data_IF_974712327153
#
_entry.id   IF_974712327153
#
_cell.length_a   1.000
_cell.length_b   1.000
_cell.length_c   1.000
_cell.angle_alpha   90.00
_cell.angle_beta   90.00
_cell.angle_gamma   90.00
#
_symmetry.space_group_name_H-M   'P 1'
#
loop_
_entity.id
_entity.type
_entity.pdbx_description
1 polymer ?
#
# COMPACT_ATOMS: atom_id res chain seq x y z
N UNK A 1 -6.75 -20.34 -14.07
CA UNK A 1 -7.32 -19.34 -13.73
C UNK A 1 -7.84 -19.68 -12.25
N UNK A 2 -7.46 -18.62 -11.38
CA UNK A 2 -7.71 -18.80 -10.07
C UNK A 2 -9.14 -18.00 -10.40
N UNK A 3 -10.37 -19.24 -10.13
CA UNK A 3 -11.63 -18.59 -10.00
C UNK A 3 -11.80 -18.55 -8.16
N UNK A 4 -11.46 -17.21 -8.25
CA UNK A 4 -11.85 -16.46 -7.05
C UNK A 4 -13.53 -16.19 -7.18
N UNK A 5 -14.30 -17.36 -7.00
CA UNK A 5 -15.61 -17.05 -6.78
C UNK A 5 -16.06 -16.59 -5.54
N UNK A 6 -15.95 -15.03 -5.44
CA UNK A 6 -15.85 -13.91 -4.30
C UNK A 6 -17.68 -13.66 -4.27
N UNK A 7 -18.36 -14.94 -4.60
CA UNK A 7 -19.83 -14.47 -4.71
C UNK A 7 -20.43 -13.67 -5.95
N UNK A 8 -19.68 -13.30 -6.56
CA UNK A 8 -19.78 -12.47 -7.87
C UNK A 8 -20.07 -13.07 -9.18
N UNK A 9 -20.49 -14.78 -8.98
CA UNK A 9 -20.48 -15.78 -10.03
C UNK A 9 -21.19 -15.26 -11.37
N UNK A 10 -22.01 -14.32 -11.40
CA UNK A 10 -22.45 -13.71 -12.78
C UNK A 10 -22.15 -12.27 -13.16
N UNK A 11 -21.88 -12.09 -12.57
CA UNK A 11 -20.75 -10.49 -12.83
C UNK A 11 -19.40 -10.81 -13.47
N UNK A 12 -19.14 -12.37 -13.04
CA UNK A 12 -17.46 -12.42 -13.52
C UNK A 12 -17.19 -12.45 -15.42
N UNK A 13 -18.41 -12.79 -16.11
CA UNK A 13 -18.23 -12.67 -17.26
C UNK A 13 -18.53 -11.13 -17.81
N UNK A 14 -18.94 -10.33 -17.25
CA UNK A 14 -18.92 -9.00 -17.72
C UNK A 14 -18.07 -8.30 -17.56
N UNK A 15 -17.58 -7.69 -19.08
CA UNK A 15 -16.76 -6.30 -18.66
C UNK A 15 -17.19 -4.97 -18.08
N UNK A 16 -16.43 -4.40 -17.47
CA UNK A 16 -16.52 -3.48 -16.30
C UNK A 16 -15.89 -2.78 -15.96
N UNK A 17 -15.82 -1.70 -15.61
CA UNK A 17 -14.64 -0.93 -15.32
C UNK A 17 -13.83 -1.84 -14.15
N UNK A 18 -12.21 -1.47 -14.32
CA UNK A 18 -11.61 -1.73 -13.20
C UNK A 18 -11.44 -0.70 -12.47
N UNK A 19 -9.69 -0.36 -11.52
CA UNK A 19 -9.16 0.75 -10.68
C UNK A 19 -9.41 2.02 -11.24
N UNK A 20 -9.76 3.01 -11.06
CA UNK A 20 -9.67 3.99 -11.62
C UNK A 20 -9.48 5.12 -10.30
N UNK A 21 -8.56 5.84 -10.08
CA UNK A 21 -8.17 6.87 -8.98
C UNK A 21 -7.63 8.00 -9.74
N UNK A 22 -8.05 9.03 -9.10
CA UNK A 22 -7.02 10.55 -9.42
C UNK A 22 -6.41 10.93 -7.98
N UNK A 23 -4.71 10.81 -8.08
CA UNK A 23 -4.15 10.46 -7.52
C UNK A 23 -3.24 12.44 -7.43
N UNK A 24 -3.14 13.48 -6.52
CA UNK A 24 -2.55 14.74 -6.48
C UNK A 24 -1.46 14.92 -5.22
N UNK A 25 -0.18 14.76 -5.90
CA UNK A 25 0.75 15.17 -4.49
C UNK A 25 1.08 16.74 -4.49
N UNK A 26 1.01 17.18 -3.47
CA UNK A 26 1.50 18.45 -3.16
C UNK A 26 2.54 18.16 -1.92
N UNK A 27 3.33 18.82 -2.34
CA UNK A 27 4.68 19.48 -1.41
C UNK A 27 4.46 21.06 -0.41
N UNK A 28 4.43 20.85 0.76
CA UNK A 28 4.04 21.63 1.59
C UNK A 28 5.55 21.96 2.02
N UNK A 29 5.63 23.40 3.14
CA UNK A 29 7.07 23.53 3.82
C UNK A 29 7.10 22.45 4.64
N UNK A 30 7.98 22.47 5.08
CA UNK A 30 8.97 21.73 6.17
C UNK A 30 9.17 20.19 6.04
N UNK A 31 9.35 19.77 4.22
CA UNK A 31 9.74 18.64 3.96
C UNK A 31 8.63 18.08 4.80
N UNK A 32 7.28 18.37 4.03
CA UNK A 32 6.44 17.43 4.16
C UNK A 32 5.48 17.30 3.06
N UNK A 33 4.67 16.36 2.47
CA UNK A 33 3.88 16.01 1.34
C UNK A 33 2.59 15.32 1.59
N UNK A 34 1.58 15.93 0.91
CA UNK A 34 0.31 15.32 1.10
C UNK A 34 0.05 15.09 0.02
N UNK A 35 -0.53 13.79 0.37
CA UNK A 35 -1.59 13.29 -1.17
C UNK A 35 -2.62 12.59 -1.15
N UNK A 36 -3.58 13.54 -2.28
CA UNK A 36 -4.98 12.91 -1.98
C UNK A 36 -5.37 12.42 -3.02
N UNK A 37 -5.81 11.02 -2.53
CA UNK A 37 -6.70 10.20 -3.51
C UNK A 37 -7.78 10.02 -3.70
N UNK A 38 -8.31 9.94 -5.05
CA UNK A 38 -10.27 9.69 -4.81
C UNK A 38 -10.43 8.59 -5.93
N UNK A 39 -11.59 7.71 -6.30
CA UNK A 39 -11.67 7.69 -7.10
C UNK A 39 -12.28 5.33 -6.67
N UNK A 40 -12.15 4.52 -7.33
CA UNK A 40 -12.02 2.99 -7.24
C UNK A 40 -11.28 2.37 -6.48
N UNK A 41 -10.78 2.06 -5.79
CA UNK A 41 -10.31 1.42 -4.82
C UNK A 41 -9.65 0.05 -4.99
N UNK A 42 -10.43 -0.70 -5.19
CA UNK A 42 -10.46 -1.68 -5.31
C UNK A 42 -11.99 -2.12 -6.70
N UNK A 43 -12.15 -3.80 -6.45
CA UNK A 43 -13.46 -4.65 -7.16
C UNK A 43 -14.94 -3.85 -6.84
N UNK A 44 -14.56 -3.22 -5.32
CA UNK A 44 -15.73 -3.36 -4.61
C UNK A 44 -16.10 -2.17 -3.90
N UNK A 45 -14.58 -0.76 -3.38
CA UNK A 45 -14.37 -0.30 -2.49
C UNK A 45 -14.46 1.30 -3.69
N UNK A 46 -15.03 2.52 -3.03
CA UNK A 46 -14.75 3.68 -3.97
C UNK A 46 -14.88 4.68 -2.47
N UNK A 47 -14.21 5.81 -2.76
CA UNK A 47 -13.72 6.93 -1.93
C UNK A 47 -12.62 7.44 -2.19
N UNK A 48 -12.36 8.51 -0.63
CA UNK A 48 -10.97 9.27 -0.67
C UNK A 48 -10.23 8.92 0.21
N UNK A 49 -8.98 9.34 0.00
CA UNK A 49 -7.89 8.89 0.91
C UNK A 49 -6.73 10.32 0.95
N UNK A 50 -6.03 10.30 2.21
CA UNK A 50 -5.52 11.59 2.47
C UNK A 50 -4.40 10.93 3.05
N UNK A 51 -2.90 11.18 2.65
CA UNK A 51 -2.17 10.63 3.21
C UNK A 51 -1.06 12.06 3.34
N UNK A 52 -0.55 12.28 4.82
CA UNK A 52 0.46 13.19 4.79
C UNK A 52 1.80 12.55 5.52
N UNK A 53 2.99 12.68 4.97
CA UNK A 53 4.21 12.40 5.39
C UNK A 53 5.35 13.39 5.30
N UNK A 54 5.53 13.73 6.28
CA UNK A 54 6.62 14.45 7.38
C UNK A 54 7.87 13.59 7.39
N UNK A 55 8.81 14.35 6.75
CA UNK A 55 10.42 14.13 7.26
C UNK A 55 11.11 15.29 7.91
N UNK A 56 11.53 14.66 9.12
CA UNK A 56 12.51 15.55 10.18
C UNK A 56 13.18 16.56 9.71
N UNK A 57 13.30 17.37 9.52
CA UNK A 57 14.72 18.74 8.78
C UNK A 57 15.64 18.16 10.24
N UNK A 58 15.75 18.08 11.11
CA UNK A 58 16.43 17.93 12.10
C UNK A 58 17.49 17.00 11.83
N UNK A 59 16.65 15.91 11.58
CA UNK A 59 17.48 14.50 11.52
C UNK A 59 16.59 13.57 10.08
N UNK A 60 16.81 13.54 9.17
CA UNK A 60 16.47 13.21 7.58
C UNK A 60 15.84 11.91 8.10
N UNK A 61 16.26 11.24 8.94
CA UNK A 61 16.44 9.54 9.43
C UNK A 61 14.82 9.16 9.91
N UNK A 62 14.20 10.08 10.30
CA UNK A 62 12.88 9.89 11.01
C UNK A 62 12.00 10.49 9.83
N UNK A 63 10.63 9.91 10.09
CA UNK A 63 9.78 10.64 8.94
C UNK A 63 8.24 9.90 9.83
N UNK A 64 7.17 10.75 9.54
CA UNK A 64 6.27 10.22 10.19
C UNK A 64 5.20 10.51 8.93
N UNK A 65 4.23 9.32 9.27
CA UNK A 65 3.22 9.02 8.05
C UNK A 65 1.75 8.77 8.97
N UNK A 66 0.93 9.73 8.34
CA UNK A 66 -0.56 9.80 8.43
C UNK A 66 -1.50 9.42 7.35
N UNK A 67 -2.23 8.73 7.58
CA UNK A 67 -3.44 8.54 6.25
C UNK A 67 -4.79 8.61 7.35
N UNK A 68 -6.19 9.19 6.08
CA UNK A 68 -7.15 8.72 6.91
C UNK A 68 -7.61 8.51 5.15
N UNK A 69 -8.85 7.64 5.61
CA UNK A 69 -9.35 7.24 3.99
C UNK A 69 -10.87 6.75 4.79
N UNK A 70 -11.72 7.68 3.64
CA UNK A 70 -13.25 7.35 3.54
C UNK A 70 -13.42 6.47 2.42
N UNK A 71 -14.21 5.48 2.58
CA UNK A 71 -14.72 4.65 1.55
C UNK A 71 -15.63 4.19 1.80
N UNK A 72 -16.48 3.90 0.63
CA UNK A 72 -18.15 2.84 0.64
C UNK A 72 -17.61 2.02 -0.18
N UNK A 73 -18.50 1.33 -0.64
CA UNK A 73 -18.52 -0.13 -0.99
C UNK A 73 -19.44 0.29 -2.27
N UNK A 74 -19.35 -0.24 -3.49
CA UNK A 74 -19.60 -0.21 -4.96
C UNK A 74 -19.76 -1.72 -5.64
N UNK A 75 -20.57 -1.65 -7.13
CA UNK A 75 -20.38 -2.53 -7.50
C UNK A 75 -20.94 -1.80 -8.91
N UNK A 76 -19.95 -2.93 -9.74
CA UNK A 76 -20.44 -2.39 -11.57
C UNK A 76 -21.18 -3.75 -11.97
N UNK A 77 -22.39 -3.25 -12.47
CA UNK A 77 -23.34 -4.49 -13.30
C UNK A 77 -23.16 -3.72 -14.36
N UNK A 78 -21.54 -4.88 -15.27
CA UNK A 78 -21.61 -4.20 -16.72
C UNK A 78 -20.76 -2.25 -16.44
N UNK A 79 -21.56 -1.26 -17.19
CA UNK A 79 -21.42 -0.04 -16.82
C UNK A 79 -22.39 0.54 -15.78
N UNK A 80 -23.09 -0.04 -15.62
CA UNK A 80 -23.98 0.34 -14.24
C UNK A 80 -23.35 0.71 -13.03
N UNK A 81 -23.28 1.43 -12.60
CA UNK A 81 -22.74 1.90 -10.95
C UNK A 81 -23.92 1.91 -9.91
N UNK A 82 -23.66 1.22 -8.96
CA UNK A 82 -24.49 0.55 -7.94
C UNK A 82 -23.44 1.37 -6.61
N UNK A 83 -23.81 1.63 -5.89
CA UNK A 83 -23.22 2.38 -4.41
C UNK A 83 -24.10 2.28 -3.54
N UNK A 84 -22.81 2.02 -2.44
CA UNK A 84 -23.91 1.09 -0.95
C UNK A 84 -23.68 3.25 -0.59
N UNK A 85 -24.80 3.47 0.58
CA UNK A 85 -24.11 4.61 1.59
C UNK A 85 -23.62 4.33 3.01
N UNK A 86 -23.26 3.35 3.56
CA UNK A 86 -22.16 2.98 4.01
C UNK A 86 -21.17 3.46 4.68
N UNK A 87 -20.49 4.77 5.01
CA UNK A 87 -19.15 4.69 4.89
C UNK A 87 -18.19 3.85 5.75
N UNK A 88 -16.79 3.74 5.52
CA UNK A 88 -15.80 3.35 6.41
C UNK A 88 -14.77 4.32 6.59
N UNK A 89 -14.27 4.33 7.84
CA UNK A 89 -13.28 5.29 8.12
C UNK A 89 -11.90 4.27 8.59
N UNK A 90 -11.20 4.41 7.60
CA UNK A 90 -9.93 3.81 8.30
C UNK A 90 -8.57 5.54 8.59
N UNK A 91 -8.04 4.50 9.23
CA UNK A 91 -6.75 5.78 9.41
C UNK A 91 -5.49 4.82 9.65
N UNK A 92 -4.32 5.09 9.90
CA UNK A 92 -2.73 4.93 10.14
C UNK A 92 -2.04 6.37 9.77
N UNK A 93 -1.29 5.92 11.76
CA UNK A 93 -0.32 6.59 11.86
C UNK A 93 1.02 5.69 12.08
N UNK A 94 2.36 6.47 11.75
CA UNK A 94 3.04 5.45 11.52
C UNK A 94 4.60 6.44 11.51
N UNK A 95 5.44 5.67 12.69
CA UNK A 95 6.75 6.36 12.65
C UNK A 95 7.81 5.73 11.95
N UNK A 96 8.54 6.42 10.87
CA UNK A 96 9.76 5.32 10.52
C UNK A 96 11.24 5.87 10.96
N UNK A 97 11.83 4.91 10.99
CA UNK A 97 13.44 5.38 11.19
C UNK A 97 14.24 4.53 10.35
N UNK A 98 15.23 5.42 9.84
CA UNK A 98 15.83 4.59 8.57
C UNK A 98 17.69 4.81 8.99
N UNK A 99 18.07 3.55 8.99
CA UNK A 99 19.66 3.63 9.31
C UNK A 99 20.65 3.05 8.56
N UNK A 100 21.31 4.41 7.88
CA UNK A 100 21.87 4.72 6.53
C UNK A 100 23.00 3.38 6.75
N UNK A 101 23.64 3.21 8.20
CA UNK A 101 25.06 2.87 7.61
C UNK A 101 25.03 1.14 7.46
N UNK A 102 23.71 0.80 8.08
CA UNK A 102 23.71 -1.01 7.63
C UNK A 102 22.18 -1.17 6.45
N UNK A 103 21.58 0.22 6.09
CA UNK A 103 20.86 0.06 5.35
C UNK A 103 19.20 -0.61 5.66
N UNK A 104 19.34 -0.28 6.77
CA UNK A 104 18.25 -0.69 7.62
C UNK A 104 17.26 0.14 8.30
N UNK A 105 15.60 0.01 7.69
CA UNK A 105 14.60 0.65 8.06
C UNK A 105 13.67 0.20 9.37
N UNK A 106 13.48 0.48 9.76
CA UNK A 106 12.34 0.22 11.15
C UNK A 106 11.21 1.11 10.33
N UNK A 107 9.94 0.56 10.89
CA UNK A 107 8.34 1.27 11.30
C UNK A 107 7.68 0.69 12.15
N UNK A 108 7.03 1.68 13.00
CA UNK A 108 6.46 1.48 13.65
C UNK A 108 4.90 2.13 13.40
N UNK A 109 3.78 1.40 13.09
CA UNK A 109 2.55 1.61 12.55
C UNK A 109 1.28 1.49 13.40
N UNK A 110 0.20 2.66 14.19
CA UNK A 110 -1.05 2.31 14.45
C UNK A 110 -2.02 2.23 13.68
N UNK A 111 -2.71 1.34 13.24
CA UNK A 111 -3.27 1.42 12.28
C UNK A 111 -5.39 0.86 12.40
N UNK A 112 -6.45 1.73 11.83
CA UNK A 112 -7.47 1.31 11.92
C UNK A 112 -7.77 0.66 10.84
N UNK A 113 -8.53 -0.65 10.67
CA UNK A 113 -8.84 -1.59 9.58
C UNK A 113 -10.24 -1.53 8.97
N UNK A 114 -10.24 -1.94 8.01
CA UNK A 114 -11.93 -1.75 7.32
C UNK A 114 -13.02 -1.85 8.15
N UNK A 115 -12.98 -3.16 9.04
CA UNK A 115 -13.84 -3.41 9.71
C UNK A 115 -14.00 -2.44 11.03
N UNK A 116 -13.25 -1.86 11.55
CA UNK A 116 -12.73 -0.98 12.41
C UNK A 116 -12.15 -1.41 13.84
N UNK A 117 -11.54 -2.94 13.42
CA UNK A 117 -10.68 -3.24 14.24
C UNK A 117 -9.48 -2.60 14.66
N UNK A 118 -8.66 -2.13 15.58
CA UNK A 118 -8.00 -1.27 15.80
C UNK A 118 -6.26 -2.76 15.98
N UNK A 119 -5.07 -1.88 15.40
CA UNK A 119 -3.63 -2.83 15.83
C UNK A 119 -2.62 -1.99 15.54
N UNK A 120 -1.42 -2.94 15.84
CA UNK A 120 -0.16 -1.88 15.99
C UNK A 120 0.42 -2.93 15.00
N UNK A 121 1.20 -2.46 14.11
CA UNK A 121 1.91 -3.24 13.10
C UNK A 121 3.94 -2.68 13.58
N UNK A 122 4.68 -3.77 13.41
CA UNK A 122 6.18 -3.12 13.16
C UNK A 122 6.67 -4.02 12.32
N UNK A 123 7.26 -3.24 11.48
CA UNK A 123 8.16 -3.70 10.51
C UNK A 123 9.64 -3.55 10.39
N UNK A 124 10.63 -4.26 10.20
CA UNK A 124 11.84 -4.18 10.22
C UNK A 124 12.89 -4.47 8.77
N UNK A 125 12.94 -3.96 7.85
CA UNK A 125 13.39 -3.84 6.80
C UNK A 125 15.10 -3.93 6.29
N UNK A 126 15.85 -4.51 5.48
CA UNK A 126 17.24 -4.38 5.02
C UNK A 126 17.04 -4.24 4.24
N UNK A 127 17.49 -3.30 3.16
CA UNK A 127 18.07 -3.12 1.60
C UNK A 127 19.05 -3.60 1.36
N UNK A 128 19.56 -3.91 0.82
CA UNK A 128 20.48 -4.55 0.21
C UNK A 128 20.42 -4.35 -1.72
N UNK A 129 21.32 -4.49 -2.46
CA UNK A 129 21.99 -3.56 -3.39
C UNK A 129 20.56 -4.13 -4.53
N UNK A 130 20.15 -5.41 -4.68
CA UNK A 130 19.43 -5.66 -5.48
C UNK A 130 18.22 -6.57 -4.87
N UNK A 131 18.76 -6.38 -3.70
CA UNK A 131 17.07 -7.28 -2.59
C UNK A 131 16.74 -6.55 -1.49
N UNK A 132 15.33 -6.89 -1.09
CA UNK A 132 15.18 -6.60 0.44
C UNK A 132 14.74 -7.73 1.58
N UNK A 133 15.37 -8.00 2.01
CA UNK A 133 15.16 -8.60 3.10
C UNK A 133 14.21 -8.13 4.64
N UNK A 134 12.56 -8.33 4.89
CA UNK A 134 11.95 -7.69 6.19
C UNK A 134 11.40 -8.67 6.88
N UNK A 135 11.27 -7.99 7.82
CA UNK A 135 9.91 -8.94 9.31
C UNK A 135 9.47 -8.31 9.49
N UNK A 136 8.36 -8.72 9.93
CA UNK A 136 6.52 -7.87 10.37
C UNK A 136 6.31 -8.69 11.96
N UNK A 137 5.66 -7.98 12.63
CA UNK A 137 4.89 -8.27 13.73
C UNK A 137 4.00 -7.77 13.87
N UNK A 138 3.01 -8.20 13.84
CA UNK A 138 1.28 -7.12 14.07
C UNK A 138 0.72 -7.75 14.99
N UNK A 139 -0.39 -7.00 15.92
CA UNK A 139 -1.20 -7.43 16.59
C UNK A 139 -2.57 -6.52 16.05
N UNK A 140 -3.91 -7.51 16.46
CA UNK A 140 -5.05 -6.02 16.02
C UNK A 140 -5.63 -7.08 17.21
N UNK A 141 -6.62 -6.03 17.52
CA UNK A 141 -7.73 -6.48 18.25
C UNK A 141 -8.80 -7.51 18.07
N UNK A 142 -8.93 -8.05 19.24
CA UNK A 142 -9.60 -9.44 18.96
C UNK A 142 -8.90 -10.54 18.61
N UNK A 143 -7.31 -10.51 18.25
CA UNK A 143 -6.79 -11.39 17.10
C UNK A 143 -5.71 -12.24 17.93
N UNK A 144 -5.26 -13.09 17.44
CA UNK A 144 -3.63 -13.44 18.30
C UNK A 144 -2.55 -12.82 17.44
N UNK A 145 -1.00 -12.38 17.82
CA UNK A 145 -0.18 -11.79 17.30
C UNK A 145 -0.07 -12.37 16.17
N UNK A 146 0.60 -11.96 14.92
CA UNK A 146 1.11 -12.40 13.90
C UNK A 146 2.06 -11.64 13.70
N UNK A 147 3.18 -12.60 12.65
CA UNK A 147 4.55 -12.05 12.27
C UNK A 147 4.69 -12.95 11.11
N UNK A 148 5.63 -12.15 10.07
CA UNK A 148 6.17 -13.24 9.30
C UNK A 148 7.29 -12.21 8.86
N UNK A 149 8.02 -13.01 7.87
CA UNK A 149 9.30 -12.26 6.76
C UNK A 149 8.74 -12.26 5.31
N UNK A 150 9.55 -11.52 4.73
CA UNK A 150 9.14 -11.19 3.47
C UNK A 150 10.59 -10.97 2.64
N UNK A 151 10.73 -11.17 1.70
CA UNK A 151 11.94 -10.79 0.39
C UNK A 151 11.45 -10.39 -1.06
N UNK A 152 12.42 -9.25 -1.52
CA UNK A 152 12.32 -9.14 -2.66
C UNK A 152 13.23 -9.04 -3.42
N UNK A 153 13.13 -9.37 -4.45
CA UNK A 153 14.66 -9.51 -5.42
C UNK A 153 14.12 -8.97 -6.62
N UNK A 154 15.29 -7.60 -6.80
CA UNK A 154 14.91 -6.86 -8.30
C UNK A 154 14.74 -7.65 -9.27
N UNK A 155 14.26 -7.87 -10.54
CA UNK A 155 14.72 -8.20 -11.79
C UNK A 155 14.58 -7.48 -12.74
N UNK A 156 15.48 -7.14 -13.68
CA UNK A 156 17.09 -7.93 -13.53
C UNK A 156 17.74 -7.52 -12.51
N UNK A 157 18.74 -8.76 -11.70
CA UNK A 157 19.27 -8.36 -10.52
C UNK A 157 20.75 -7.70 -10.64
N UNK A 158 20.83 -6.62 -11.79
CA UNK A 158 21.57 -5.69 -11.91
C UNK A 158 21.51 -4.59 -12.50
N UNK A 159 21.99 -3.32 -12.29
CA UNK A 159 21.84 -2.08 -12.73
C UNK A 159 21.48 -1.98 -14.60
N UNK A 160 20.49 -1.57 -14.47
CA UNK A 160 20.03 -1.36 -16.35
C UNK A 160 20.94 0.06 -16.87
N UNK A 161 21.81 -0.44 -17.51
CA UNK A 161 22.84 0.56 -18.46
C UNK A 161 21.90 1.16 -19.48
N UNK A 162 21.74 2.56 -19.10
CA UNK A 162 20.95 3.10 -20.28
C UNK A 162 21.24 3.51 -22.02
N UNK A 163 21.00 2.84 -22.99
CA UNK A 163 21.50 2.96 -24.34
C UNK A 163 20.62 4.33 -24.65
N UNK A 164 21.67 5.30 -25.86
CA UNK A 164 21.36 6.48 -25.69
C UNK A 164 20.10 6.62 -26.77
N UNK A 165 18.78 6.05 -26.96
CA UNK A 165 17.97 6.09 -27.68
C UNK A 165 16.21 5.57 -26.89
N UNK A 166 15.70 6.54 -27.58
CA UNK A 166 13.92 6.66 -27.24
C UNK A 166 13.24 6.47 -28.58
N UNK A 167 12.24 5.46 -28.24
CA UNK A 167 11.61 5.54 -26.76
C UNK A 167 12.50 4.67 -25.44
N UNK A 168 12.08 4.99 -24.52
CA UNK A 168 13.30 4.02 -23.29
C UNK A 168 11.80 3.25 -22.88
N UNK A 169 12.21 1.75 -22.95
CA UNK A 169 11.41 0.85 -21.68
C UNK A 169 12.43 0.66 -20.41
N UNK A 170 12.22 0.97 -19.13
CA UNK A 170 12.79 0.82 -18.54
C UNK A 170 11.46 0.43 -17.31
N UNK A 171 12.46 -0.73 -16.61
CA UNK A 171 11.50 -1.99 -15.79
C UNK A 171 11.01 -0.87 -14.71
N UNK A 172 9.75 -1.30 -14.19
CA UNK A 172 8.90 -0.28 -12.78
C UNK A 172 10.02 -0.99 -11.90
N UNK A 173 10.44 0.14 -10.60
CA UNK A 173 10.84 -0.35 -9.61
C UNK A 173 10.26 -1.29 -8.72
N UNK A 174 9.23 -2.16 -9.08
CA UNK A 174 8.35 -3.12 -8.57
C UNK A 174 8.41 -4.03 -9.25
N UNK A 175 9.11 -4.02 -10.41
CA UNK A 175 9.23 -5.23 -11.24
C UNK A 175 10.25 -6.71 -10.74
N UNK A 176 9.90 -7.44 -9.71
CA UNK A 176 10.34 -8.34 -9.56
C UNK A 176 9.97 -9.57 -8.60
N UNK A 177 10.64 -10.32 -8.11
CA UNK A 177 10.09 -11.58 -7.41
C UNK A 177 9.76 -11.20 -5.06
N UNK A 178 8.65 -11.15 -5.40
CA UNK A 178 8.03 -10.59 -3.81
C UNK A 178 7.62 -12.24 -3.43
N UNK A 179 8.10 -12.63 -2.07
CA UNK A 179 7.79 -13.75 -1.45
C UNK A 179 7.22 -13.13 -0.13
N UNK A 180 6.19 -13.36 0.69
CA UNK A 180 5.64 -13.05 2.00
C UNK A 180 5.43 -14.43 2.54
N UNK A 181 5.73 -14.45 3.25
CA UNK A 181 5.60 -16.08 4.91
C UNK A 181 4.66 -15.29 5.61
N UNK A 182 4.04 -15.65 6.19
CA UNK A 182 2.49 -15.15 7.27
C UNK A 182 1.23 -15.27 6.98
N UNK A 183 0.39 -15.38 7.92
CA UNK A 183 -1.12 -15.49 7.93
C UNK A 183 -1.69 -14.18 7.87
N UNK A 184 -1.22 -13.13 6.64
CA UNK A 184 -1.73 -12.13 7.23
C UNK A 184 -3.13 -11.94 6.37
N UNK A 185 -4.11 -12.26 7.33
CA UNK A 185 -5.16 -12.08 7.30
C UNK A 185 -6.46 -11.49 7.18
N UNK A 186 -5.63 -9.91 7.31
CA UNK A 186 -6.04 -8.44 7.44
C UNK A 186 -6.25 -7.78 6.08
N UNK A 187 -7.31 -7.58 5.88
CA UNK A 187 -7.27 -6.53 4.62
C UNK A 187 -7.22 -5.21 4.82
N UNK A 188 -6.25 -4.71 4.01
CA UNK A 188 -5.98 -3.19 3.81
C UNK A 188 -6.44 -3.22 2.37
N UNK A 189 -7.78 -1.89 2.77
CA UNK A 189 -8.33 -1.85 1.42
C UNK A 189 -8.04 -1.04 0.92
N UNK A 190 -6.74 -0.10 1.66
CA UNK A 190 -6.24 1.22 0.33
C UNK A 190 -4.77 0.98 0.18
N UNK A 191 -4.00 0.16 0.41
CA UNK A 191 -2.83 0.04 0.70
C UNK A 191 -2.19 -1.05 -0.53
N UNK A 192 -3.38 -1.37 -1.51
CA UNK A 192 -2.72 -2.25 -3.09
C UNK A 192 -2.78 -1.71 -3.66
N UNK A 193 -3.23 -0.24 -3.61
CA UNK A 193 -3.45 0.47 -5.37
C UNK A 193 -2.66 1.65 -5.02
N UNK A 194 -2.05 1.99 -3.68
CA UNK A 194 -0.88 2.45 -4.09
C UNK A 194 0.43 2.15 -5.08
N UNK A 195 0.64 2.19 -6.36
CA UNK A 195 2.06 2.72 -6.92
C UNK A 195 3.26 2.84 -5.85
N UNK A 196 3.80 2.35 -5.18
CA UNK A 196 5.12 2.22 -4.34
C UNK A 196 6.10 2.79 -5.50
#
# INVERSE_FOLDING_TARGET
FPVYNDGYGDLADKVRPGFLTLQQTVRLPYNTWLTGTVGTFNASRYGGDLKLLHVLKADERFSFEGRIGLTAAYEWDGFEFYYGTKTRLTWSLGANFYWPEYNVQASLKGEQYLLGEKGVRFDLIRHFRYCSIGFYAMKAQGAKSNGGFRFQIALPPYKYKRKGYIPRVTPSKNMGIAYNAGNERYYYCLLYTSPS
#
